data_IF_793997364063
#
_entry.id   IF_793997364063
#
_cell.length_a   1.000
_cell.length_b   1.000
_cell.length_c   1.000
_cell.angle_alpha   90.00
_cell.angle_beta   90.00
_cell.angle_gamma   90.00
#
_symmetry.space_group_name_H-M   'P 1'
#
loop_
_entity.id
_entity.type
_entity.pdbx_description
1 polymer ?
#
# COMPACT_ATOMS: atom_id res chain seq x y z
N UNK A 1 53.48 41.24 -38.66
CA UNK A 1 52.80 41.25 -39.36
C UNK A 1 51.53 41.07 -38.56
N UNK A 2 50.80 41.70 -38.16
CA UNK A 2 49.30 42.14 -38.61
C UNK A 2 48.63 41.51 -38.44
N UNK A 3 47.45 40.90 -38.05
CA UNK A 3 46.26 42.36 -38.22
C UNK A 3 45.46 41.61 -36.94
N UNK A 4 44.84 42.22 -36.18
CA UNK A 4 43.33 42.07 -34.59
C UNK A 4 42.33 42.36 -35.84
N UNK A 5 40.98 41.57 -35.49
CA UNK A 5 39.83 42.16 -35.56
C UNK A 5 39.12 41.55 -34.30
N UNK A 6 38.56 42.48 -33.28
CA UNK A 6 37.46 42.71 -32.53
C UNK A 6 36.09 42.63 -33.04
N UNK A 7 35.17 41.81 -32.52
CA UNK A 7 34.06 41.63 -32.28
C UNK A 7 33.32 41.58 -31.37
N UNK A 8 32.60 42.59 -30.52
CA UNK A 8 31.63 42.48 -29.93
C UNK A 8 30.07 41.64 -29.86
N UNK A 9 29.75 40.80 -28.81
CA UNK A 9 28.34 40.43 -28.96
C UNK A 9 27.80 39.51 -27.63
N UNK A 10 26.79 40.13 -27.47
CA UNK A 10 25.98 40.18 -25.92
C UNK A 10 25.41 38.60 -25.20
N UNK A 11 25.34 39.03 -23.80
CA UNK A 11 25.14 37.70 -23.00
C UNK A 11 23.47 36.95 -23.36
N UNK A 12 23.45 35.78 -23.39
CA UNK A 12 22.14 35.26 -22.53
C UNK A 12 22.17 33.89 -22.41
N UNK A 13 22.19 33.67 -20.68
CA UNK A 13 22.13 32.53 -20.27
C UNK A 13 20.96 31.14 -20.26
N UNK A 14 20.92 30.71 -21.31
CA UNK A 14 19.44 29.65 -21.13
C UNK A 14 19.84 28.78 -20.04
N UNK A 15 19.12 28.48 -19.64
CA UNK A 15 18.91 27.41 -18.58
C UNK A 15 18.77 25.98 -19.04
N UNK A 16 19.68 25.03 -19.04
CA UNK A 16 19.32 23.49 -19.45
C UNK A 16 18.37 23.18 -18.43
N UNK A 17 17.07 22.56 -18.47
CA UNK A 17 15.88 22.04 -17.92
C UNK A 17 16.65 20.48 -18.74
N UNK A 18 17.10 19.43 -17.82
CA UNK A 18 16.87 18.12 -17.99
C UNK A 18 15.58 17.90 -18.37
N UNK A 19 14.76 17.43 -19.60
CA UNK A 19 13.66 16.60 -19.86
C UNK A 19 13.65 14.97 -19.51
N UNK A 20 13.12 14.32 -19.02
CA UNK A 20 12.82 13.13 -18.38
C UNK A 20 12.52 13.02 -19.48
N UNK A 21 13.00 11.11 -20.20
CA UNK A 21 12.46 10.68 -20.93
C UNK A 21 11.19 10.09 -20.79
N UNK A 22 9.85 10.20 -21.16
CA UNK A 22 8.66 9.49 -21.15
C UNK A 22 8.63 8.47 -21.66
N UNK A 23 7.86 7.34 -20.54
CA UNK A 23 7.64 6.35 -20.64
C UNK A 23 6.54 5.62 -21.91
N UNK A 24 7.08 5.60 -22.86
CA UNK A 24 6.67 4.64 -23.59
C UNK A 24 4.94 3.69 -23.77
N UNK A 25 4.11 4.52 -23.96
CA UNK A 25 2.68 3.46 -23.97
C UNK A 25 2.68 2.58 -25.05
N UNK A 26 2.12 1.67 -24.94
CA UNK A 26 1.64 0.65 -25.69
C UNK A 26 0.53 0.87 -26.81
N UNK A 27 0.70 1.24 -28.20
CA UNK A 27 -0.53 1.40 -28.52
C UNK A 27 -1.80 0.57 -28.91
N UNK A 28 -2.93 0.57 -28.73
CA UNK A 28 -3.76 -0.02 -29.41
C UNK A 28 -4.94 0.82 -29.90
N UNK A 29 -4.74 0.97 -31.90
CA UNK A 29 -5.53 1.98 -32.69
C UNK A 29 -6.57 1.68 -32.61
N UNK A 30 -7.65 1.68 -31.68
CA UNK A 30 -9.04 2.49 -32.64
C UNK A 30 -9.61 3.79 -31.87
N UNK A 31 -9.90 4.81 -33.32
CA UNK A 31 -10.87 6.12 -32.90
C UNK A 31 -10.60 7.13 -31.87
N UNK A 32 -9.83 8.18 -32.56
CA UNK A 32 -9.59 9.44 -31.92
C UNK A 32 -9.93 9.71 -30.70
N UNK A 33 -9.65 10.05 -29.26
CA UNK A 33 -9.19 10.84 -28.88
C UNK A 33 -8.55 10.61 -27.59
N UNK A 34 -7.21 11.04 -27.84
CA UNK A 34 -6.25 10.50 -26.48
C UNK A 34 -7.14 11.11 -25.24
N UNK A 35 -7.92 10.61 -24.36
CA UNK A 35 -8.23 11.30 -23.11
C UNK A 35 -7.41 10.52 -21.86
N UNK A 36 -6.62 11.54 -21.87
CA UNK A 36 -6.19 11.19 -19.86
C UNK A 36 -7.20 10.49 -19.53
N UNK A 37 -7.27 9.47 -19.15
CA UNK A 37 -8.10 8.90 -18.01
C UNK A 37 -7.42 9.35 -16.89
N UNK A 38 -8.36 10.30 -16.65
CA UNK A 38 -7.86 10.42 -14.88
C UNK A 38 -8.44 9.54 -14.00
N UNK A 39 -7.71 8.80 -13.09
CA UNK A 39 -8.02 8.25 -12.27
C UNK A 39 -9.50 8.07 -11.81
N UNK A 40 -10.38 7.42 -11.38
CA UNK A 40 -12.10 7.65 -11.15
C UNK A 40 -11.95 8.43 -9.60
N UNK A 41 -11.94 9.55 -9.17
CA UNK A 41 -12.32 10.61 -7.86
C UNK A 41 -13.63 10.02 -7.44
N UNK A 42 -13.07 9.29 -6.28
CA UNK A 42 -14.21 8.73 -5.33
C UNK A 42 -13.97 10.33 -4.01
N UNK A 43 -15.09 10.61 -3.63
CA UNK A 43 -15.28 11.87 -2.96
C UNK A 43 -14.29 13.23 -2.73
N UNK A 44 -13.68 13.32 -4.20
CA UNK A 44 -13.03 14.76 -4.07
C UNK A 44 -11.36 14.34 -3.93
N UNK A 45 -11.28 13.45 -3.47
CA UNK A 45 -9.69 12.92 -3.55
C UNK A 45 -8.64 12.57 -4.36
N UNK A 46 -7.76 13.23 -4.40
CA UNK A 46 -6.37 12.49 -5.79
C UNK A 46 -6.55 10.81 -5.40
N UNK A 47 -6.76 10.27 -6.21
CA UNK A 47 -6.83 8.56 -5.74
C UNK A 47 -5.56 8.27 -5.93
N UNK A 48 -4.22 9.40 -6.72
CA UNK A 48 -2.90 9.23 -6.52
C UNK A 48 -2.55 8.58 -4.95
N UNK A 49 -2.00 7.42 -4.58
CA UNK A 49 -1.11 7.01 -3.38
C UNK A 49 0.20 7.69 -3.07
N UNK A 50 0.27 8.59 -2.62
CA UNK A 50 1.61 9.47 -2.36
C UNK A 50 2.94 8.83 -2.74
N UNK A 51 3.68 9.05 -3.44
CA UNK A 51 4.64 8.42 -4.16
C UNK A 51 5.49 7.47 -3.31
N UNK A 52 5.71 7.95 -2.08
CA UNK A 52 6.38 7.15 -0.66
C UNK A 52 5.92 5.89 -0.64
N UNK A 53 3.94 6.00 -0.35
CA UNK A 53 3.28 4.99 0.08
C UNK A 53 3.29 4.20 -1.28
N UNK A 54 4.12 4.24 -2.66
CA UNK A 54 3.50 3.01 -3.58
C UNK A 54 4.86 1.88 -3.46
N UNK A 55 4.54 0.48 -3.84
CA UNK A 55 5.14 -0.40 -3.70
C UNK A 55 6.58 -0.37 -4.30
N UNK A 56 7.88 -0.40 -3.55
CA UNK A 56 9.10 -0.36 -4.10
C UNK A 56 10.02 -1.52 -3.86
N UNK A 57 11.02 -1.74 -4.53
CA UNK A 57 12.06 -2.35 -3.71
C UNK A 57 13.09 -1.59 -3.13
N UNK A 58 13.48 -2.01 -1.98
CA UNK A 58 14.38 -0.91 -0.62
C UNK A 58 15.52 -2.16 -0.21
N UNK A 59 16.61 -1.05 -0.19
CA UNK A 59 17.26 -1.61 0.82
C UNK A 59 16.92 -1.67 2.59
N UNK A 60 16.79 -2.65 3.11
CA UNK A 60 16.46 -3.28 3.85
C UNK A 60 16.92 -4.20 4.93
N UNK A 61 17.86 -3.22 5.93
CA UNK A 61 19.14 -4.28 6.70
C UNK A 61 18.09 -4.96 8.25
N UNK A 62 17.90 -5.82 8.31
CA UNK A 62 16.97 -6.66 9.53
C UNK A 62 17.79 -7.96 9.50
N UNK A 63 17.29 -9.03 10.58
CA UNK A 63 17.56 -9.65 10.65
C UNK A 63 16.64 -10.84 11.07
N UNK A 64 15.55 -10.51 10.18
CA UNK A 64 14.75 -11.26 9.72
C UNK A 64 15.00 -12.23 8.37
N UNK A 65 14.75 -13.36 8.32
CA UNK A 65 14.73 -14.59 7.52
C UNK A 65 14.26 -13.72 5.65
N UNK A 66 14.91 -13.98 5.01
CA UNK A 66 13.82 -13.95 3.51
C UNK A 66 12.37 -14.44 4.04
N UNK A 67 11.70 -14.05 3.16
CA UNK A 67 10.18 -14.38 3.03
C UNK A 67 9.64 -13.66 4.39
N UNK A 68 10.35 -13.51 5.28
CA UNK A 68 9.43 -12.90 6.54
C UNK A 68 8.60 -11.49 5.91
N UNK A 69 7.60 -11.07 6.38
CA UNK A 69 6.70 -10.31 6.63
C UNK A 69 7.26 -9.44 7.54
N UNK A 70 7.67 -7.80 7.51
CA UNK A 70 7.40 -7.08 9.07
C UNK A 70 6.91 -5.81 8.51
N UNK A 71 5.86 -5.40 9.61
CA UNK A 71 5.08 -4.78 9.39
C UNK A 71 5.44 -3.60 10.77
N UNK A 72 5.48 -1.84 9.82
CA UNK A 72 6.07 -1.00 10.89
C UNK A 72 5.29 0.03 11.08
N UNK A 73 3.67 0.15 11.79
CA UNK A 73 2.80 0.96 12.17
C UNK A 73 3.36 2.17 11.66
N UNK A 74 4.13 2.75 12.46
CA UNK A 74 4.24 3.89 12.85
C UNK A 74 5.09 4.84 11.37
N UNK A 75 6.04 4.13 10.67
CA UNK A 75 6.11 4.32 9.15
C UNK A 75 4.90 4.26 8.24
N UNK A 76 4.30 3.48 8.98
CA UNK A 76 3.22 3.06 7.49
C UNK A 76 3.62 2.13 6.52
N UNK A 77 4.20 0.70 6.96
CA UNK A 77 5.37 0.05 5.70
C UNK A 77 4.69 -0.94 5.65
N UNK A 78 5.01 -2.19 5.09
CA UNK A 78 4.89 -3.47 4.75
C UNK A 78 5.76 -3.89 4.29
N UNK A 79 6.98 -4.14 4.61
CA UNK A 79 8.04 -5.29 4.18
C UNK A 79 7.65 -6.70 4.01
N UNK A 80 8.16 -7.17 2.67
CA UNK A 80 8.57 -8.83 2.52
C UNK A 80 9.91 -8.56 2.33
N UNK A 81 10.82 -9.32 3.07
CA UNK A 81 12.05 -9.24 3.30
C UNK A 81 12.71 -10.21 1.80
N UNK A 82 13.51 -10.12 1.62
CA UNK A 82 14.30 -10.30 0.28
C UNK A 82 15.96 -10.66 0.43
N UNK A 83 16.70 -11.46 -0.68
CA UNK A 83 17.46 -11.58 -0.14
C UNK A 83 18.66 -9.95 -0.55
N UNK A 84 19.92 -10.21 -0.25
CA UNK A 84 20.80 -9.20 -0.76
C UNK A 84 20.47 -8.09 0.23
N UNK A 85 19.84 -8.36 1.32
CA UNK A 85 19.56 -6.90 2.26
C UNK A 85 18.49 -5.93 1.54
N UNK A 86 17.92 -6.77 0.85
CA UNK A 86 16.48 -5.86 0.31
C UNK A 86 14.82 -6.28 0.89
N UNK A 87 13.97 -5.56 0.83
CA UNK A 87 12.73 -5.96 0.77
C UNK A 87 11.87 -5.04 -0.56
N UNK A 88 10.95 -5.47 -0.42
CA UNK A 88 9.94 -5.26 -0.93
C UNK A 88 8.87 -4.54 0.06
N UNK A 89 9.32 -3.07 -0.29
CA UNK A 89 8.10 -2.27 0.60
C UNK A 89 6.57 -1.88 -0.50
N UNK A 90 5.78 -1.50 0.92
CA UNK A 90 4.52 -1.86 0.78
C UNK A 90 3.65 -0.36 1.21
N UNK A 91 3.57 1.00 1.15
CA UNK A 91 2.79 1.66 1.99
C UNK A 91 1.29 1.14 2.41
N UNK A 92 1.24 1.54 3.77
CA UNK A 92 -0.26 0.03 4.52
C UNK A 92 -0.95 1.63 4.83
N UNK A 93 -1.88 1.63 5.23
CA UNK A 93 -3.24 1.92 6.13
C UNK A 93 -3.27 1.29 7.65
N UNK A 94 -3.19 2.10 8.61
CA UNK A 94 -2.93 1.02 9.99
C UNK A 94 -4.09 1.71 11.09
N UNK A 95 -3.75 1.12 11.65
CA UNK A 95 -5.21 1.24 13.42
C UNK A 95 -5.18 2.40 13.79
N UNK A 96 -5.99 2.94 14.20
CA UNK A 96 -6.12 4.42 14.92
C UNK A 96 -4.90 4.15 16.38
N UNK A 97 -4.56 5.11 16.75
CA UNK A 97 -3.62 4.84 18.11
C UNK A 97 -4.39 3.94 19.21
N UNK A 98 -3.90 2.99 20.04
CA UNK A 98 -4.78 2.19 20.93
C UNK A 98 -5.64 1.08 20.24
N UNK A 99 -5.41 0.99 18.85
CA UNK A 99 -6.17 -0.77 17.92
C UNK A 99 -5.20 -1.45 17.63
N UNK A 100 -4.14 -0.93 17.79
CA UNK A 100 -2.91 -1.98 17.26
C UNK A 100 -2.18 -3.03 17.88
N UNK A 101 -1.65 -4.38 17.60
CA UNK A 101 -1.66 -4.91 18.14
C UNK A 101 0.07 -5.13 17.82
N UNK A 102 1.37 -5.92 18.54
CA UNK A 102 2.79 -6.16 18.12
C UNK A 102 2.95 -7.33 18.79
N UNK A 103 4.32 -7.82 17.60
CA UNK A 103 4.39 -8.92 17.96
C UNK A 103 4.93 -10.10 16.97
N UNK A 104 5.21 -11.22 17.00
CA UNK A 104 5.28 -12.08 15.86
C UNK A 104 4.11 -13.09 15.88
N UNK A 105 3.48 -13.44 14.50
CA UNK A 105 2.84 -14.42 13.87
C UNK A 105 2.63 -14.83 12.79
N UNK A 106 1.98 -15.52 12.35
CA UNK A 106 2.05 -16.26 11.11
C UNK A 106 0.73 -16.13 10.32
N UNK A 107 1.02 -16.21 8.68
CA UNK A 107 -0.09 -16.21 7.87
C UNK A 107 -0.59 -17.27 8.18
N UNK A 108 -1.55 -18.28 8.44
CA UNK A 108 -2.34 -19.49 9.08
C UNK A 108 -3.60 -19.51 7.81
N UNK A 109 -4.01 -18.40 7.53
CA UNK A 109 -5.16 -18.24 6.47
C UNK A 109 -5.11 -17.05 5.69
N UNK A 110 -5.72 -17.53 4.30
CA UNK A 110 -6.03 -16.95 3.47
C UNK A 110 -7.20 -16.65 2.61
N UNK A 111 -8.11 -15.91 2.56
CA UNK A 111 -9.20 -15.53 1.61
C UNK A 111 -9.49 -14.38 -0.03
N UNK A 112 -9.71 -14.67 -0.47
CA UNK A 112 -10.37 -14.31 -1.95
C UNK A 112 -12.00 -13.58 -1.91
N UNK A 113 -11.37 -12.30 -2.20
CA UNK A 113 -13.28 -11.62 -2.04
C UNK A 113 -13.54 -12.03 -0.37
N UNK A 114 -13.09 -11.80 0.91
CA UNK A 114 -13.51 -11.95 2.48
C UNK A 114 -14.38 -11.98 2.51
N UNK A 115 -15.63 -12.24 3.35
CA UNK A 115 -16.72 -11.93 3.98
C UNK A 115 -16.43 -10.73 5.11
N UNK A 116 -16.91 -9.96 5.32
CA UNK A 116 -16.99 -8.95 6.06
C UNK A 116 -17.85 -8.63 7.23
N UNK A 117 -17.27 -9.04 8.21
CA UNK A 117 -18.31 -8.69 9.86
C UNK A 117 -18.10 -7.36 10.47
N UNK A 118 -18.79 -6.09 10.67
CA UNK A 118 -18.56 -5.17 11.05
C UNK A 118 -18.62 -5.72 12.58
N UNK A 119 -17.33 -5.17 13.68
CA UNK A 119 -16.78 -4.87 14.90
C UNK A 119 -18.19 -4.68 15.33
N UNK A 120 -18.65 -5.15 16.83
CA UNK A 120 -19.53 -4.29 17.35
C UNK A 120 -19.56 -3.37 18.36
N UNK A 121 -18.01 -2.70 18.23
CA UNK A 121 -17.93 -1.11 18.48
C UNK A 121 -17.88 -0.41 17.37
N UNK A 122 -17.81 -1.12 16.11
CA UNK A 122 -18.33 -0.44 14.94
C UNK A 122 -19.70 -0.45 14.58
N UNK A 123 -20.31 -1.27 15.00
CA UNK A 123 -21.94 -1.05 15.27
C UNK A 123 -22.04 0.12 16.23
N UNK A 124 -21.96 0.07 17.73
CA UNK A 124 -22.16 1.32 18.14
C UNK A 124 -22.02 2.85 17.66
N UNK A 125 -20.80 2.72 16.99
CA UNK A 125 -20.99 4.22 16.42
C UNK A 125 -21.51 3.70 15.21
N UNK A 126 -21.87 3.25 14.47
CA UNK A 126 -22.50 3.55 12.87
C UNK A 126 -23.71 1.84 12.84
N UNK A 127 -25.23 2.46 13.72
CA UNK A 127 -25.88 1.29 14.03
C UNK A 127 -26.46 0.65 12.78
N UNK A 128 -26.56 1.73 11.64
CA UNK A 128 -26.51 0.96 10.01
C UNK A 128 -25.90 -0.36 9.25
N UNK A 129 -24.49 -0.25 9.94
CA UNK A 129 -23.94 -1.32 9.98
C UNK A 129 -24.53 -2.66 10.20
N UNK A 130 -25.54 -2.55 11.19
CA UNK A 130 -25.81 -3.74 11.88
C UNK A 130 -26.66 -5.04 10.70
N UNK A 131 -27.11 -4.31 9.69
CA UNK A 131 -27.47 -5.22 8.71
C UNK A 131 -26.37 -6.04 7.89
N UNK A 132 -25.30 -5.68 8.42
CA UNK A 132 -23.92 -6.92 7.79
C UNK A 132 -23.20 -7.60 9.16
N UNK A 133 -24.62 -7.61 10.23
CA UNK A 133 -23.57 -8.39 11.35
C UNK A 133 -23.95 -9.94 11.16
N UNK A 134 -24.51 -10.40 10.56
CA UNK A 134 -24.56 -11.94 9.46
C UNK A 134 -23.27 -11.81 8.49
N UNK A 135 -22.26 -10.98 7.87
CA UNK A 135 -21.47 -10.66 7.16
C UNK A 135 -22.11 -9.80 5.70
N UNK A 136 -21.40 -8.97 5.36
CA UNK A 136 -21.09 -8.25 4.18
C UNK A 136 -20.52 -9.14 3.00
N UNK A 137 -20.91 -9.45 2.28
CA UNK A 137 -20.40 -10.36 0.65
C UNK A 137 -18.82 -9.50 0.25
N UNK A 138 -18.09 -10.93 -0.07
CA UNK A 138 -17.08 -10.49 -0.69
C UNK A 138 -17.30 -9.21 -2.49
N UNK A 139 -16.71 -7.95 -2.25
CA UNK A 139 -17.11 -7.26 -3.53
C UNK A 139 -16.01 -6.09 -3.54
N UNK A 140 -16.73 -5.43 -4.29
CA UNK A 140 -16.00 -3.86 -4.78
C UNK A 140 -16.34 -2.73 -3.45
N UNK A 141 -17.63 -3.02 -2.93
CA UNK A 141 -17.67 -2.05 -1.30
C UNK A 141 -17.27 -2.94 -0.68
N UNK A 142 -17.04 -4.07 -0.40
CA UNK A 142 -16.42 -4.48 1.01
C UNK A 142 -15.14 -3.83 1.68
N UNK A 143 -15.42 -3.64 2.54
CA UNK A 143 -13.87 -3.00 3.22
C UNK A 143 -12.67 -3.72 3.16
N UNK A 144 -12.75 -4.76 3.20
CA UNK A 144 -11.60 -5.85 3.30
C UNK A 144 -10.77 -5.97 2.31
N UNK A 145 -11.85 -5.48 1.04
CA UNK A 145 -10.87 -5.34 -0.50
C UNK A 145 -10.90 -7.15 -0.76
N UNK A 146 -9.96 -6.90 -2.16
CA UNK A 146 -9.84 -7.97 -2.47
C UNK A 146 -9.32 -9.87 -2.24
N UNK A 147 -8.55 -9.31 -1.09
CA UNK A 147 -7.68 -10.13 -0.46
C UNK A 147 -7.86 -9.76 1.16
N UNK A 148 -7.97 -10.88 2.14
CA UNK A 148 -7.13 -11.30 3.61
C UNK A 148 -6.31 -11.89 3.69
N UNK A 149 -5.42 -11.87 4.67
CA UNK A 149 -4.36 -12.46 5.33
C UNK A 149 -4.56 -12.15 6.95
N UNK A 150 -5.08 -13.80 7.42
CA UNK A 150 -4.92 -13.85 9.01
C UNK A 150 -3.96 -13.91 9.79
N UNK A 151 -3.50 -13.33 10.80
CA UNK A 151 -2.31 -13.62 11.37
C UNK A 151 -3.03 -14.73 12.95
N UNK A 152 -1.62 -15.37 12.99
CA UNK A 152 -2.09 -16.15 13.82
C UNK A 152 -1.11 -16.45 14.87
N UNK A 153 -0.96 -16.46 16.32
CA UNK A 153 -0.14 -17.06 17.23
C UNK A 153 0.14 -18.22 17.44
N UNK A 154 0.73 -19.18 16.79
CA UNK A 154 0.71 -20.54 17.16
C UNK A 154 -0.86 -21.38 16.53
N UNK A 155 -1.80 -21.76 17.35
CA UNK A 155 -3.36 -21.84 17.18
C UNK A 155 -4.32 -20.71 17.34
N UNK A 156 -3.84 -19.46 17.76
CA UNK A 156 -4.76 -18.80 18.04
C UNK A 156 -4.87 -17.24 17.10
N UNK A 157 -5.86 -17.06 16.63
CA UNK A 157 -6.54 -16.19 15.81
C UNK A 157 -6.09 -14.99 16.55
N UNK A 158 -5.40 -14.09 16.07
CA UNK A 158 -4.83 -12.70 16.75
C UNK A 158 -6.40 -11.54 16.22
N UNK A 159 -7.12 -11.74 15.51
CA UNK A 159 -7.93 -10.99 15.18
C UNK A 159 -7.63 -9.58 14.06
N UNK A 160 -6.14 -9.99 14.32
CA UNK A 160 -5.23 -9.17 13.50
C UNK A 160 -4.90 -9.72 11.78
N UNK A 161 -5.41 -8.77 11.11
CA UNK A 161 -5.46 -9.05 9.36
C UNK A 161 -4.37 -8.01 8.37
N UNK A 162 -4.04 -8.51 7.23
CA UNK A 162 -3.58 -7.73 6.31
C UNK A 162 -4.63 -7.74 5.21
N UNK A 163 -4.99 -6.69 4.89
CA UNK A 163 -6.16 -7.09 4.11
C UNK A 163 -5.75 -5.75 2.43
N UNK A 164 -6.99 -5.77 1.92
CA UNK A 164 -7.10 -4.87 1.10
C UNK A 164 -8.21 -4.17 1.27
N UNK A 165 -8.57 -3.01 0.94
CA UNK A 165 -9.62 -1.54 0.69
C UNK A 165 -10.55 -1.25 -0.49
N UNK A 166 -11.37 -0.85 -0.02
CA UNK A 166 -12.04 0.00 -1.22
C UNK A 166 -12.07 1.38 -1.01
N UNK A 167 -11.22 1.92 -0.16
CA UNK A 167 -10.97 2.89 0.31
C UNK A 167 -9.38 3.32 0.02
N UNK A 168 -8.62 3.53 -1.51
CA UNK A 168 -6.94 3.49 -1.24
C UNK A 168 -6.47 4.61 -1.20
N UNK A 169 -7.15 6.33 -1.11
CA UNK A 169 -6.61 6.64 -0.70
C UNK A 169 -6.40 7.31 1.10
N UNK A 170 -6.89 6.27 1.70
CA UNK A 170 -6.49 6.14 3.42
C UNK A 170 -4.82 5.33 3.11
N UNK A 171 -4.41 4.87 2.37
CA UNK A 171 -3.48 4.54 2.53
C UNK A 171 -2.03 5.70 2.90
N UNK A 172 -1.25 5.34 4.26
CA UNK A 172 -0.54 6.13 4.60
C UNK A 172 -0.54 6.98 5.24
N UNK A 173 -2.59 6.20 6.14
CA UNK A 173 -3.12 7.07 7.54
C UNK A 173 -3.36 6.14 8.52
N UNK A 174 -3.73 6.36 9.51
CA UNK A 174 -3.93 6.08 10.92
C UNK A 174 -5.44 5.94 11.23
N UNK A 175 -6.21 5.05 10.33
CA UNK A 175 -7.77 5.28 10.24
C UNK A 175 -8.82 4.00 10.42
N UNK A 176 -7.75 2.76 10.61
CA UNK A 176 -8.62 1.43 10.56
C UNK A 176 -8.83 0.93 12.27
N UNK A 177 -9.99 0.28 12.38
CA UNK A 177 -10.03 -0.19 13.62
C UNK A 177 -9.22 -1.44 14.26
N UNK A 178 -7.88 -1.42 13.74
CA UNK A 178 -6.73 -1.91 14.10
C UNK A 178 -5.69 -2.40 13.26
N UNK A 179 -6.31 -3.34 11.85
CA UNK A 179 -5.91 -3.87 11.11
C UNK A 179 -4.95 -3.32 10.09
N UNK A 180 -4.36 -4.02 8.87
CA UNK A 180 -3.69 -3.34 7.97
C UNK A 180 -4.13 -3.13 6.32
N UNK A 181 -4.37 -2.11 6.20
CA UNK A 181 -5.19 -1.78 5.11
C UNK A 181 -4.15 -2.02 3.89
N UNK A 182 -4.41 -2.45 2.16
CA UNK A 182 -3.47 -2.21 1.05
C UNK A 182 -3.95 -1.83 0.34
N UNK A 183 -4.09 -0.97 -0.73
CA UNK A 183 -4.59 -1.64 -1.99
C UNK A 183 -5.08 -2.93 -2.72
N UNK A 184 -6.27 -2.90 -3.51
CA UNK A 184 -5.83 -4.47 -3.29
C UNK A 184 -5.18 -4.86 -4.39
N UNK A 185 -4.65 -4.32 -5.95
CA UNK A 185 -3.46 -4.04 -6.56
C UNK A 185 -2.10 -5.14 -5.09
N UNK A 186 -1.80 -4.22 -4.31
CA UNK A 186 -0.70 -4.76 -3.46
C UNK A 186 -1.08 -5.52 -2.49
N UNK A 187 -2.75 -5.88 -2.27
CA UNK A 187 -2.75 -6.75 -1.46
C UNK A 187 -3.15 -8.23 -1.91
N UNK A 188 -3.80 -8.47 -3.74
CA UNK A 188 -3.51 -9.35 -4.28
C UNK A 188 -1.73 -9.89 -4.35
N UNK A 189 -0.85 -9.04 -4.65
CA UNK A 189 0.75 -9.12 -4.89
C UNK A 189 1.04 -9.74 -3.89
N UNK A 190 1.20 -9.12 -2.00
CA UNK A 190 1.20 -9.91 -1.26
C UNK A 190 1.04 -11.34 -1.06
N UNK A 191 -0.51 -11.54 -1.50
CA UNK A 191 -0.86 -12.90 -1.55
C UNK A 191 -0.70 -13.89 -2.64
N UNK A 192 -0.65 -13.00 -3.64
CA UNK A 192 0.28 -14.50 -4.93
C UNK A 192 1.98 -14.89 -4.03
N UNK A 193 2.40 -13.58 -3.55
CA UNK A 193 3.69 -13.85 -3.01
C UNK A 193 4.24 -15.15 -1.59
N UNK A 194 3.01 -14.86 -0.76
CA UNK A 194 3.55 -15.41 0.29
C UNK A 194 2.47 -16.71 0.50
N UNK A 195 3.11 -17.84 0.94
CA UNK A 195 2.60 -19.62 1.55
C UNK A 195 1.86 -19.22 2.79
N UNK A 196 1.21 -20.16 3.21
CA UNK A 196 0.67 -20.17 4.28
C UNK A 196 1.64 -19.97 5.29
N UNK A 197 1.81 -20.45 6.36
CA UNK A 197 2.90 -20.05 7.36
C UNK A 197 3.92 -19.04 7.41
N UNK A 198 3.83 -18.26 6.57
CA UNK A 198 4.80 -17.15 6.45
C UNK A 198 4.66 -16.28 7.68
N UNK A 199 6.07 -16.12 8.32
CA UNK A 199 6.48 -15.53 9.38
C UNK A 199 5.99 -14.42 9.05
N UNK A 200 5.62 -13.62 10.19
CA UNK A 200 5.03 -12.10 10.22
C UNK A 200 5.23 -11.11 11.60
N UNK A 201 6.05 -9.82 11.38
CA UNK A 201 6.59 -9.59 12.64
C UNK A 201 5.79 -8.02 12.78
N UNK A 202 5.09 -7.41 13.35
CA UNK A 202 4.79 -6.15 13.74
C UNK A 202 4.98 -5.35 14.73
N UNK A 203 5.72 -4.51 14.53
CA UNK A 203 6.45 -3.87 15.18
C UNK A 203 6.03 -2.80 16.50
N UNK A 204 6.53 -2.61 17.27
CA UNK A 204 5.61 -1.87 18.47
C UNK A 204 6.12 -0.73 18.35
N UNK A 205 5.49 0.51 18.92
CA UNK A 205 5.75 1.86 18.75
C UNK A 205 6.72 1.76 19.93
N UNK A 206 8.16 2.57 19.42
CA UNK A 206 9.39 2.80 20.29
C UNK A 206 8.31 3.27 21.51
N UNK A 207 9.20 2.79 23.23
CA UNK A 207 9.38 3.69 23.94
C UNK A 207 9.98 4.52 24.02
#
# INVERSE_FOLDING_TARGET
MHRRQFITGLVSAAAVSAASPALASSFKKHGGMSVLVEPPKYGGHSMEIPEQFRRQLVPYYTQERVGTIVIDPNQRYLYLVRENGMAIRYGVGVGREGFGWAGRAQVMRKEEWPTWTPPAEMIARQPELAKYSNGMPGGPDNPLGARAMYLYQGSRDTMYRIHGTNEPWTIGQAMSSGCIRMTNENAVDLYQRIPLATPVVVLGTPV
#
